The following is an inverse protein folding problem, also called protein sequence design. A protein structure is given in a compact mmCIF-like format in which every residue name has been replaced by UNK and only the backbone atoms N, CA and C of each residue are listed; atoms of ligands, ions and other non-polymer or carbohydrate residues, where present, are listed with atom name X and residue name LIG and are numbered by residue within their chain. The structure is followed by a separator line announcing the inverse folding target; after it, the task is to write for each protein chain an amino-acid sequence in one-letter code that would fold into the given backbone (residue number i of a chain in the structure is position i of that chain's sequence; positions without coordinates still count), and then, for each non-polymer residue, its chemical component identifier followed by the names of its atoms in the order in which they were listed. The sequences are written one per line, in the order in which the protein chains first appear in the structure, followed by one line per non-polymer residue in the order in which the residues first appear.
data_IF_518300501315
#
_entry.id   IF_518300501315
#
_cell.length_a   1.000
_cell.length_b   1.000
_cell.length_c   1.000
_cell.angle_alpha   90.00
_cell.angle_beta   90.00
_cell.angle_gamma   90.00
#
_symmetry.space_group_name_H-M   'P 1'
#
loop_
_entity.id
_entity.type
_entity.pdbx_description
1 polymer ?
#
# COMPACT_ATOMS: atom_id res chain seq x y z
N UNK A 1 -2.93 11.13 9.68
CA UNK A 1 -4.09 9.98 8.67
C UNK A 1 -2.16 8.95 8.29
N UNK A 2 -2.36 8.09 9.21
CA UNK A 2 -0.80 7.28 9.13
C UNK A 2 -0.46 7.48 10.95
N UNK A 3 -2.12 6.71 11.20
CA UNK A 3 -1.36 6.10 13.17
C UNK A 3 -1.70 5.16 12.86
N UNK A 4 -0.40 3.98 13.44
CA UNK A 4 -0.42 2.58 12.93
C UNK A 4 -1.17 2.05 14.21
N UNK A 5 -1.83 3.01 14.93
CA UNK A 5 -3.26 2.13 15.84
C UNK A 5 -4.35 1.79 15.24
N UNK A 6 -4.86 2.84 14.11
CA UNK A 6 -6.09 2.57 13.50
C UNK A 6 -5.96 2.00 12.16
N UNK A 7 -5.61 0.51 12.07
CA UNK A 7 -5.49 0.30 10.48
C UNK A 7 -6.85 0.30 9.92
N UNK A 8 -7.72 0.76 9.94
CA UNK A 8 -9.08 0.27 9.85
C UNK A 8 -9.04 -0.57 8.68
N UNK A 9 -9.40 -2.00 8.44
CA UNK A 9 -9.56 -2.71 7.17
C UNK A 9 -9.64 -2.52 6.07
N UNK A 10 -9.85 -1.13 5.21
CA UNK A 10 -9.58 -0.53 4.18
C UNK A 10 -8.81 0.38 3.71
N UNK A 11 -8.57 0.39 2.69
CA UNK A 11 -7.65 1.70 2.00
C UNK A 11 -7.79 2.49 2.12
N UNK A 12 -6.79 3.52 2.23
CA UNK A 12 -6.96 4.83 2.54
C UNK A 12 -7.72 5.25 0.59
N UNK A 13 -7.89 4.65 0.14
CA UNK A 13 -8.12 4.97 -1.28
C UNK A 13 -10.11 4.73 -1.13
N UNK A 14 -10.11 3.44 -0.34
CA UNK A 14 -11.58 2.73 -0.61
C UNK A 14 -12.26 3.53 0.22
N UNK A 15 -11.60 4.31 1.23
CA UNK A 15 -12.21 5.27 2.33
C UNK A 15 -12.85 6.03 1.76
N UNK A 16 -12.16 7.05 0.86
CA UNK A 16 -12.00 8.16 0.38
C UNK A 16 -13.40 7.98 -0.76
N UNK A 17 -13.18 7.10 -1.60
CA UNK A 17 -14.33 6.34 -2.43
C UNK A 17 -15.55 5.72 -1.74
N UNK A 18 -15.25 6.06 -0.72
CA UNK A 18 -17.00 5.10 -0.60
C UNK A 18 -17.61 6.30 0.99
N UNK A 19 -16.95 6.62 1.65
CA UNK A 19 -17.58 7.67 2.72
C UNK A 19 -17.51 8.95 2.23
N UNK A 20 -16.72 9.61 1.38
CA UNK A 20 -16.21 10.95 0.49
C UNK A 20 -17.26 10.96 -0.81
N UNK A 21 -17.63 9.83 -1.05
CA UNK A 21 -18.31 9.71 -2.65
C UNK A 21 -17.04 9.89 -3.78
N UNK A 22 -16.04 10.29 -3.63
CA UNK A 22 -15.34 10.77 -4.36
C UNK A 22 -14.24 9.47 -4.82
N UNK A 23 -14.06 9.96 -6.61
CA UNK A 23 -13.53 8.84 -7.01
C UNK A 23 -12.02 8.83 -6.61
N UNK A 24 -11.33 8.13 -7.00
CA UNK A 24 -9.97 8.19 -6.37
C UNK A 24 -9.32 7.31 -7.73
N UNK A 25 -8.55 8.22 -8.87
CA UNK A 25 -7.65 7.58 -9.85
C UNK A 25 -6.48 7.72 -9.61
N UNK A 26 -6.00 7.05 -9.34
CA UNK A 26 -4.09 6.69 -8.76
C UNK A 26 -3.91 6.41 -10.26
N UNK A 27 -2.59 6.98 -10.51
CA UNK A 27 -1.60 6.67 -11.42
C UNK A 27 -0.62 5.60 -11.68
N UNK A 28 -0.37 5.05 -10.48
CA UNK A 28 0.24 4.44 -10.05
C UNK A 28 -0.14 3.38 -8.47
N UNK A 29 -0.26 1.76 -8.87
CA UNK A 29 -0.43 1.77 -7.32
C UNK A 29 0.56 1.15 -6.80
N UNK A 30 0.88 0.52 -5.42
CA UNK A 30 2.35 0.23 -4.54
C UNK A 30 2.44 -0.91 -5.63
N UNK A 31 2.16 -1.70 -5.81
CA UNK A 31 2.08 -3.11 -5.94
C UNK A 31 3.34 -2.63 -7.46
N UNK A 32 2.49 -1.49 -8.47
CA UNK A 32 2.88 -1.68 -9.80
C UNK A 32 4.55 -0.27 -9.55
N UNK A 33 4.52 0.23 -8.46
CA UNK A 33 5.91 0.60 -7.72
C UNK A 33 6.47 0.02 -7.40
N UNK A 34 6.31 -0.87 -6.86
CA UNK A 34 7.16 -1.99 -6.01
C UNK A 34 7.58 -2.89 -7.35
N UNK A 35 6.58 -3.30 -8.17
CA UNK A 35 7.66 -3.89 -9.30
C UNK A 35 8.17 -3.58 -10.32
N UNK A 36 8.51 -2.11 -10.42
CA UNK A 36 9.33 -1.13 -10.79
C UNK A 36 11.10 -1.22 -9.83
N UNK A 37 10.54 -1.17 -8.94
CA UNK A 37 12.12 -0.79 -8.45
C UNK A 37 12.70 -1.84 -7.62
N UNK A 38 11.68 -3.28 -7.07
CA UNK A 38 12.11 -4.18 -6.44
C UNK A 38 13.57 -4.65 -6.80
N UNK A 39 14.18 -4.79 -7.73
CA UNK A 39 15.70 -5.30 -8.84
C UNK A 39 16.16 -4.25 -7.92
N UNK A 40 16.35 -3.47 -7.59
CA UNK A 40 17.09 -2.37 -7.53
C UNK A 40 17.31 -2.20 -5.76
N UNK A 41 16.29 -2.50 -5.37
CA UNK A 41 16.42 -2.53 -3.92
C UNK A 41 17.11 -4.20 -3.18
N UNK A 42 17.98 -3.77 -2.19
CA UNK A 42 19.16 -4.96 -1.58
C UNK A 42 17.79 -5.66 -0.86
N UNK A 43 18.50 -6.70 -0.23
CA UNK A 43 17.34 -7.78 0.31
C UNK A 43 16.81 -7.31 1.83
N UNK A 44 17.27 -6.47 2.52
CA UNK A 44 16.88 -5.78 3.56
C UNK A 44 15.81 -4.88 3.16
N UNK A 45 16.15 -4.38 2.17
CA UNK A 45 14.87 -3.30 1.86
C UNK A 45 13.53 -3.94 1.11
N UNK A 46 14.04 -5.18 0.49
CA UNK A 46 13.02 -5.56 -0.25
C UNK A 46 12.03 -6.63 0.70
N UNK A 47 12.77 -6.83 2.22
CA UNK A 47 12.16 -7.89 3.18
C UNK A 47 11.36 -6.78 4.24
N UNK A 48 11.72 -5.31 4.49
CA UNK A 48 10.63 -4.30 5.01
C UNK A 48 9.69 -4.39 4.38
N UNK A 49 9.77 -3.97 2.87
CA UNK A 49 8.57 -3.67 2.49
C UNK A 49 7.71 -5.37 2.02
N UNK A 50 7.74 -6.13 2.16
CA UNK A 50 6.86 -7.74 2.07
C UNK A 50 6.45 -7.17 3.60
N UNK A 51 7.46 -7.18 4.59
CA UNK A 51 6.50 -7.21 5.71
C UNK A 51 5.50 -6.36 6.06
N UNK A 52 5.98 -5.23 5.64
CA UNK A 52 4.99 -3.94 6.25
C UNK A 52 4.03 -4.06 5.22
N UNK A 53 3.44 -4.14 4.00
CA UNK A 53 2.61 -4.19 3.26
C UNK A 53 1.78 -5.51 3.43
N UNK A 54 2.72 -6.65 3.97
CA UNK A 54 2.05 -7.71 4.81
C UNK A 54 1.14 -7.59 5.89
N UNK A 55 1.93 -6.65 7.03
CA UNK A 55 1.18 -6.25 7.84
C UNK A 55 -0.49 -5.19 7.98
N UNK A 56 0.23 -4.55 6.97
CA UNK A 56 -0.37 -3.28 7.21
C UNK A 56 -1.10 -2.69 5.33
N UNK A 57 -0.92 -3.24 4.56
CA UNK A 57 -1.38 -3.29 3.02
C UNK A 57 -2.92 -4.12 2.87
N UNK A 58 -3.78 -3.20 2.09
CA UNK A 58 -4.42 -3.65 1.80
C UNK A 58 -4.49 -4.91 0.59
N UNK A 59 -3.07 -5.24 -0.14
CA UNK A 59 -2.72 -5.73 -1.07
C UNK A 59 -1.31 -6.18 -0.71
N UNK A 60 -1.40 -7.44 -1.18
CA UNK A 60 -0.15 -8.35 -0.83
C UNK A 60 1.30 -8.00 -1.93
N UNK A 61 2.24 -7.65 -1.96
CA UNK A 61 3.31 -7.52 -2.98
C UNK A 61 3.96 -8.73 -3.91
N UNK A 62 3.95 -10.45 -3.19
CA UNK A 62 4.19 -11.19 -3.14
C UNK A 62 3.04 -12.20 -2.47
#
# INVERSE_FOLDING_TARGET
MGDAEHIDERGAVEYIEEELGLKVYSIQNIKTIYQLIRDSLDEEMRRIWIEYYRRYGTITLE
#
